data_IF_961101833853
#
_entry.id   IF_961101833853
#
_cell.length_a   1.000
_cell.length_b   1.000
_cell.length_c   1.000
_cell.angle_alpha   90.00
_cell.angle_beta   90.00
_cell.angle_gamma   90.00
#
_symmetry.space_group_name_H-M   'P 1'
#
loop_
_entity.id
_entity.type
_entity.pdbx_description
1 polymer ?
#
# COMPACT_ATOMS: atom_id res chain seq x y z
N UNK A 1 -8.61 15.87 59.32
CA UNK A 1 -7.30 16.42 57.99
C UNK A 1 -6.76 15.27 57.34
N UNK A 2 -6.45 14.64 57.40
CA UNK A 2 -5.35 13.66 56.51
C UNK A 2 -5.96 12.91 55.72
N UNK A 3 -6.90 12.46 55.60
CA UNK A 3 -7.82 11.63 55.12
C UNK A 3 -8.56 12.56 54.15
N UNK A 4 -8.59 14.15 54.14
CA UNK A 4 -8.94 14.92 53.68
C UNK A 4 -7.97 15.35 52.08
N UNK A 5 -6.99 15.78 52.64
CA UNK A 5 -5.73 16.45 52.13
C UNK A 5 -5.53 14.59 50.72
N UNK A 6 -5.58 13.53 51.33
CA UNK A 6 -5.31 12.16 50.65
C UNK A 6 -6.61 12.13 49.34
N UNK A 7 -7.62 12.26 49.43
CA UNK A 7 -8.53 12.86 48.96
C UNK A 7 -8.25 13.97 47.26
N UNK A 8 -7.85 14.80 47.98
CA UNK A 8 -7.71 16.05 47.21
C UNK A 8 -6.29 15.71 46.23
N UNK A 9 -5.05 15.00 46.67
CA UNK A 9 -4.48 14.88 46.07
C UNK A 9 -4.58 14.03 45.18
N UNK A 10 -5.26 12.47 45.36
CA UNK A 10 -6.12 11.89 44.37
C UNK A 10 -6.76 12.26 43.40
N UNK A 11 -7.48 13.80 43.52
CA UNK A 11 -8.76 14.59 42.36
C UNK A 11 -6.92 15.13 41.44
N UNK A 12 -6.08 15.47 41.93
CA UNK A 12 -5.39 15.91 41.29
C UNK A 12 -4.89 15.02 39.99
N UNK A 13 -5.25 14.06 39.78
CA UNK A 13 -4.75 13.07 38.35
C UNK A 13 -5.57 12.60 37.82
N UNK A 14 -6.58 13.75 37.62
CA UNK A 14 -7.97 13.45 37.00
C UNK A 14 -7.82 14.12 35.56
N UNK A 15 -6.44 14.04 34.77
CA UNK A 15 -6.71 14.11 33.01
C UNK A 15 -5.51 12.83 32.68
N UNK A 16 -5.51 11.68 32.31
CA UNK A 16 -5.05 10.86 31.62
C UNK A 16 -6.39 11.23 30.25
N UNK A 17 -6.09 12.43 29.40
CA UNK A 17 -6.93 12.57 28.27
C UNK A 17 -6.90 11.19 27.67
N UNK A 18 -8.09 10.65 27.71
CA UNK A 18 -8.68 9.70 26.09
C UNK A 18 -8.56 10.33 24.74
N UNK A 19 -7.07 11.17 24.56
CA UNK A 19 -6.85 11.57 23.02
C UNK A 19 -7.25 9.93 22.56
N UNK A 20 -8.74 9.46 22.08
CA UNK A 20 -9.25 9.37 21.28
C UNK A 20 -8.59 10.44 20.34
N UNK A 21 -7.52 9.75 19.66
CA UNK A 21 -6.84 10.76 18.12
C UNK A 21 -7.87 10.16 17.31
N UNK A 22 -9.05 10.56 17.40
CA UNK A 22 -9.82 10.73 15.92
C UNK A 22 -9.16 11.30 14.90
N UNK A 23 -7.98 10.39 14.45
CA UNK A 23 -7.54 10.41 12.49
C UNK A 23 -8.65 10.20 11.88
N UNK A 24 -9.23 11.74 11.60
CA UNK A 24 -10.75 11.16 10.52
C UNK A 24 -9.76 11.31 9.89
N UNK A 25 -9.75 10.01 9.21
CA UNK A 25 -9.31 9.11 8.22
C UNK A 25 -9.71 9.93 6.59
N UNK A 26 -9.72 10.51 5.86
CA UNK A 26 -9.79 11.69 5.41
C UNK A 26 -10.82 10.69 4.11
N UNK A 27 -12.40 10.45 4.16
CA UNK A 27 -12.93 10.12 3.09
C UNK A 27 -12.28 9.92 1.73
N UNK A 28 -11.65 10.49 1.51
CA UNK A 28 -11.12 10.03 0.04
C UNK A 28 -9.36 9.83 0.07
N UNK A 29 -9.09 9.35 1.16
CA UNK A 29 -7.46 8.93 1.05
C UNK A 29 -7.54 7.53 0.90
N UNK A 30 -8.40 6.47 1.15
CA UNK A 30 -8.41 5.20 0.37
C UNK A 30 -8.26 4.66 -0.51
N UNK A 31 -9.56 5.81 -1.33
CA UNK A 31 -9.64 5.51 -2.32
C UNK A 31 -8.59 6.15 -3.29
N UNK A 32 -7.37 6.91 -3.36
CA UNK A 32 -6.17 7.48 -3.74
C UNK A 32 -5.36 6.77 -3.37
N UNK A 33 -5.13 6.26 -1.71
CA UNK A 33 -4.16 5.01 -1.52
C UNK A 33 -4.09 3.71 -2.95
N UNK A 34 -5.55 2.68 -2.99
CA UNK A 34 -5.51 1.96 -3.40
C UNK A 34 -5.19 2.11 -5.00
N UNK A 35 -5.64 3.60 -5.32
CA UNK A 35 -5.36 4.03 -7.11
C UNK A 35 -4.15 3.67 -6.90
N UNK A 36 -3.15 5.04 -6.18
CA UNK A 36 -1.89 4.85 -6.76
C UNK A 36 -1.10 3.75 -6.17
N UNK A 37 -1.32 2.76 -5.57
CA UNK A 37 -0.54 1.44 -5.32
C UNK A 37 -0.79 0.50 -6.82
N UNK A 38 -2.30 0.23 -7.01
CA UNK A 38 -2.18 -0.43 -8.43
C UNK A 38 -1.27 -0.06 -9.41
N UNK A 39 -1.42 1.90 -9.67
CA UNK A 39 -0.95 2.39 -10.87
C UNK A 39 0.38 2.47 -10.57
N UNK A 40 1.54 2.57 -9.49
CA UNK A 40 2.86 2.40 -9.28
C UNK A 40 3.50 1.02 -9.75
N UNK A 41 2.52 0.21 -8.93
CA UNK A 41 2.69 -1.39 -9.23
C UNK A 41 2.69 -1.92 -11.14
N UNK A 42 2.07 -1.59 -11.89
CA UNK A 42 1.75 -1.35 -13.11
C UNK A 42 2.99 -0.55 -14.10
N UNK A 43 3.38 0.80 -13.36
CA UNK A 43 3.93 1.51 -13.96
C UNK A 43 5.72 0.92 -13.76
N UNK A 44 5.64 0.56 -12.42
CA UNK A 44 6.91 0.39 -12.10
C UNK A 44 7.54 -0.77 -13.09
N UNK A 45 7.30 -2.20 -13.00
CA UNK A 45 7.62 -3.12 -14.17
C UNK A 45 8.13 -2.70 -15.81
N UNK A 46 6.94 -1.72 -16.00
CA UNK A 46 6.77 -1.57 -17.44
C UNK A 46 8.37 -0.32 -17.41
N UNK A 47 8.62 0.75 -16.89
CA UNK A 47 9.61 1.61 -16.60
C UNK A 47 10.41 0.73 -16.18
N UNK A 48 10.91 0.08 -15.48
CA UNK A 48 12.08 -1.11 -15.24
C UNK A 48 12.68 -1.81 -16.74
N UNK A 49 11.24 -2.27 -17.35
CA UNK A 49 11.36 -2.59 -18.64
C UNK A 49 12.01 -2.01 -19.72
N UNK A 50 11.76 -1.02 -19.36
CA UNK A 50 12.11 -0.13 -20.66
C UNK A 50 13.52 0.17 -20.82
N UNK A 51 14.08 0.44 -19.71
CA UNK A 51 15.60 0.63 -19.48
C UNK A 51 16.31 -1.10 -19.57
N UNK A 52 15.97 -2.08 -19.20
CA UNK A 52 16.49 -3.17 -19.41
C UNK A 52 16.71 -3.63 -20.65
N UNK A 53 15.33 -3.13 -21.43
CA UNK A 53 15.15 -3.83 -22.94
C UNK A 53 15.82 -3.13 -23.97
N UNK A 54 15.84 -1.46 -23.91
CA UNK A 54 17.25 -1.04 -24.46
C UNK A 54 18.09 -0.98 -23.90
N UNK A 55 18.93 -1.42 -22.68
CA UNK A 55 20.31 -1.90 -22.56
C UNK A 55 20.69 -2.71 -22.80
N UNK A 56 19.73 -3.82 -23.35
CA UNK A 56 19.57 -5.18 -23.83
C UNK A 56 19.91 -5.26 -25.39
N UNK A 57 18.79 -4.66 -26.60
CA UNK A 57 18.95 -4.20 -27.62
C UNK A 57 20.50 -3.51 -27.89
N UNK A 58 20.81 -2.82 -27.27
CA UNK A 58 22.09 -2.10 -27.49
C UNK A 58 23.41 -2.52 -27.68
N UNK A 59 23.33 -4.00 -26.16
CA UNK A 59 24.64 -4.51 -26.58
C UNK A 59 24.23 -6.09 -27.03
N UNK A 60 23.25 -6.56 -28.05
CA UNK A 60 23.36 -7.11 -29.08
C UNK A 60 22.81 -7.07 -30.62
N UNK A 61 22.66 -5.84 -30.57
CA UNK A 61 22.39 -4.88 -31.87
C UNK A 61 21.34 -5.99 -32.50
N UNK A 62 20.01 -6.02 -31.53
CA UNK A 62 19.07 -6.60 -31.63
C UNK A 62 17.96 -5.50 -31.78
N UNK A 63 18.23 -4.74 -32.36
CA UNK A 63 17.07 -3.59 -32.37
C UNK A 63 15.91 -3.97 -32.72
N UNK A 64 14.54 -3.74 -32.60
CA UNK A 64 14.25 -3.31 -31.15
C UNK A 64 13.94 -4.37 -30.60
N UNK A 65 14.09 -5.62 -30.65
CA UNK A 65 13.47 -7.68 -30.59
C UNK A 65 13.09 -7.63 -29.14
N UNK A 66 14.33 -6.93 -28.69
CA UNK A 66 14.88 -7.67 -27.52
C UNK A 66 13.74 -6.62 -25.81
N UNK A 67 13.94 -5.48 -26.58
CA UNK A 67 13.32 -4.22 -26.39
C UNK A 67 11.56 -4.91 -26.23
N UNK A 68 10.87 -5.12 -26.73
CA UNK A 68 10.05 -5.44 -26.78
C UNK A 68 9.12 -6.75 -26.41
N UNK A 69 10.40 -7.59 -26.43
CA UNK A 69 9.85 -8.96 -25.62
C UNK A 69 10.56 -8.50 -24.02
N UNK A 70 10.93 -6.97 -23.56
CA UNK A 70 10.93 -7.12 -22.27
C UNK A 70 9.65 -6.59 -21.54
N UNK A 71 9.12 -5.70 -22.72
CA UNK A 71 8.49 -4.79 -21.99
C UNK A 71 7.12 -6.11 -22.25
N UNK A 72 6.87 -6.61 -22.95
CA UNK A 72 5.82 -7.84 -23.27
C UNK A 72 5.78 -8.64 -21.90
N UNK A 73 6.92 -8.79 -21.41
CA UNK A 73 6.98 -9.88 -20.21
C UNK A 73 7.03 -9.14 -18.86
N UNK A 74 6.95 -7.68 -18.87
CA UNK A 74 7.08 -6.77 -17.58
C UNK A 74 5.51 -6.59 -17.80
N UNK A 75 4.82 -6.17 -19.19
CA UNK A 75 3.08 -6.36 -19.15
C UNK A 75 2.70 -7.81 -18.83
N UNK A 76 2.90 -9.19 -18.69
CA UNK A 76 2.35 -10.25 -18.09
C UNK A 76 3.13 -10.11 -16.45
N UNK A 77 4.19 -9.95 -16.32
CA UNK A 77 4.21 -9.77 -15.26
C UNK A 77 3.62 -8.73 -14.26
N UNK A 78 3.32 -7.53 -14.77
CA UNK A 78 2.23 -6.60 -14.07
C UNK A 78 0.63 -6.61 -14.08
N UNK A 79 -0.01 -8.02 -15.31
CA UNK A 79 -0.85 -8.35 -15.07
C UNK A 79 -1.01 -9.99 -13.69
N UNK A 80 0.06 -10.49 -13.69
CA UNK A 80 0.10 -11.47 -12.61
C UNK A 80 0.27 -10.87 -11.39
N UNK A 81 0.98 -9.91 -11.06
CA UNK A 81 0.66 -9.01 -10.07
C UNK A 81 -0.42 -8.59 -9.24
N UNK A 82 -1.12 -8.31 -10.11
CA UNK A 82 -2.65 -7.58 -10.67
C UNK A 82 -3.46 -8.56 -9.92
N UNK A 83 -3.84 -9.50 -10.56
CA UNK A 83 -4.65 -10.47 -10.08
C UNK A 83 -4.39 -11.04 -8.43
N UNK A 84 -2.79 -11.41 -8.33
CA UNK A 84 -2.31 -12.25 -7.33
C UNK A 84 -3.05 -10.89 -6.03
N UNK A 85 -2.67 -9.55 -6.20
CA UNK A 85 -2.93 -8.68 -5.12
C UNK A 85 -4.67 -8.38 -4.84
N UNK A 86 -5.19 -8.35 -5.53
CA UNK A 86 -6.68 -8.07 -5.99
C UNK A 86 -7.09 -9.67 -5.57
N UNK A 87 -6.53 -10.52 -6.03
CA UNK A 87 -7.20 -11.73 -4.94
C UNK A 87 -7.29 -12.15 -3.60
N UNK A 88 -5.87 -11.35 -3.12
CA UNK A 88 -5.13 -11.05 -1.82
C UNK A 88 -6.44 -10.07 -1.45
N UNK A 89 -6.65 -9.30 -1.61
CA UNK A 89 -7.83 -8.18 -0.69
C UNK A 89 -8.89 -8.86 -0.82
N UNK A 90 -9.70 -9.61 -1.89
CA UNK A 90 -11.14 -10.39 -1.79
C UNK A 90 -11.07 -11.29 -0.63
N UNK A 91 -9.81 -11.89 -0.53
CA UNK A 91 -9.91 -13.21 0.15
C UNK A 91 -9.50 -12.86 1.93
N UNK A 92 -9.22 -10.94 1.97
CA UNK A 92 -9.11 -10.23 3.10
C UNK A 92 -10.36 -10.20 4.12
N UNK A 93 -11.38 -9.42 2.28
CA UNK A 93 -12.91 -9.03 3.21
C UNK A 93 -13.34 -10.74 3.71
N UNK A 94 -13.22 -11.18 2.60
CA UNK A 94 -14.40 -12.34 3.44
C UNK A 94 -13.75 -13.22 4.56
N UNK A 95 -12.79 -12.95 4.99
CA UNK A 95 -12.42 -13.33 6.33
C UNK A 95 -13.14 -12.40 7.53
N UNK A 96 -12.92 -10.96 6.96
CA UNK A 96 -13.69 -9.80 8.04
C UNK A 96 -14.56 -9.98 8.27
N UNK A 97 -15.41 -10.91 7.12
CA UNK A 97 -16.84 -10.86 7.52
C UNK A 97 -17.84 -12.11 7.84
N UNK A 98 -16.49 -13.31 8.34
CA UNK A 98 -16.65 -14.62 8.94
C UNK A 98 -16.89 -14.29 10.29
N UNK A 99 -15.77 -13.56 10.41
CA UNK A 99 -15.48 -13.12 11.98
C UNK A 99 -16.55 -12.72 12.68
N UNK A 100 -17.17 -11.48 11.87
CA UNK A 100 -18.11 -11.17 12.97
C UNK A 100 -19.72 -11.76 12.72
#
# INVERSE_FOLDING_TARGET
>A
MIIFLKNMAVSGNLKNHNQEQNKQVVWWQPAITMFLKLSVWIAAPVIIALYLGKWLDKRYATEPWLFLASVGLAFLISLFGLIRNAAKEFKKLEKTNKDK
#
